data_IF_185233459969
#
_entry.id   IF_185233459969
#
_cell.length_a   1.000
_cell.length_b   1.000
_cell.length_c   1.000
_cell.angle_alpha   90.00
_cell.angle_beta   90.00
_cell.angle_gamma   90.00
#
_symmetry.space_group_name_H-M   'P 1'
#
loop_
_entity.id
_entity.type
_entity.pdbx_description
1 polymer ?
#
# COMPACT_ATOMS: atom_id res chain seq x y z
N UNK A 1 4.51 -25.18 9.39
CA UNK A 1 4.36 -25.38 7.66
C UNK A 1 4.89 -24.29 7.08
N UNK A 2 5.29 -25.08 5.59
CA UNK A 2 5.41 -23.74 4.45
C UNK A 2 4.00 -23.81 3.70
N UNK A 3 3.11 -24.97 3.85
CA UNK A 3 1.81 -25.30 2.95
C UNK A 3 1.05 -23.68 3.30
N UNK A 4 1.25 -23.17 2.21
CA UNK A 4 -0.40 -21.98 1.90
C UNK A 4 -1.44 -22.29 2.63
N UNK A 5 -2.34 -21.39 3.45
CA UNK A 5 -3.96 -21.71 4.07
C UNK A 5 -4.49 -20.45 3.64
N UNK A 6 -5.57 -20.75 3.02
CA UNK A 6 -6.53 -19.65 2.86
C UNK A 6 -6.71 -18.50 4.09
N UNK A 7 -6.71 -17.58 3.91
CA UNK A 7 -7.44 -16.74 5.13
C UNK A 7 -8.46 -15.92 4.70
N UNK A 8 -9.34 -15.59 5.97
CA UNK A 8 -10.93 -14.68 5.38
C UNK A 8 -10.25 -13.50 5.24
N UNK A 9 -10.83 -13.06 4.79
CA UNK A 9 -10.92 -11.00 4.42
C UNK A 9 -11.49 -10.70 5.63
N UNK A 10 -11.17 -9.45 6.47
CA UNK A 10 -12.07 -8.97 7.19
C UNK A 10 -13.48 -8.92 6.91
N UNK A 11 -13.74 -8.26 5.35
CA UNK A 11 -14.99 -8.06 4.93
C UNK A 11 -14.80 -8.11 3.36
N UNK A 12 -16.06 -8.19 2.71
CA UNK A 12 -15.84 -8.21 1.20
C UNK A 12 -15.39 -7.20 0.58
N UNK A 13 -14.50 -7.40 -0.09
CA UNK A 13 -13.92 -6.04 -1.01
C UNK A 13 -12.69 -6.12 -0.06
N UNK A 14 -12.08 -6.06 1.05
CA UNK A 14 -10.83 -6.47 1.55
C UNK A 14 -9.61 -6.63 0.76
N UNK A 15 -8.81 -5.81 0.40
CA UNK A 15 -7.98 -5.67 -0.52
C UNK A 15 -6.59 -5.91 0.27
N UNK A 16 -6.23 -5.42 1.77
CA UNK A 16 -5.20 -5.68 2.71
C UNK A 16 -4.87 -6.94 2.72
N UNK A 17 -5.88 -7.56 3.48
CA UNK A 17 -5.56 -8.76 3.98
C UNK A 17 -5.24 -10.00 2.89
N UNK A 18 -3.74 -10.30 3.32
CA UNK A 18 -3.50 -11.85 3.05
C UNK A 18 -4.61 -12.97 2.52
N UNK A 19 -4.84 -13.18 1.69
CA UNK A 19 -5.95 -14.25 1.08
C UNK A 19 -5.39 -15.78 1.30
N UNK A 20 -3.86 -15.74 1.26
CA UNK A 20 -2.84 -16.94 1.38
C UNK A 20 -1.90 -16.64 2.80
N UNK A 21 -1.71 -17.12 3.95
CA UNK A 21 -0.98 -17.07 4.47
C UNK A 21 -0.10 -18.50 4.71
N UNK A 22 1.08 -18.71 4.62
CA UNK A 22 2.08 -19.65 4.98
C UNK A 22 3.21 -19.53 6.52
N UNK A 23 3.54 -20.82 7.08
CA UNK A 23 4.07 -20.63 8.46
C UNK A 23 3.81 -20.01 9.19
N UNK A 24 4.16 -20.11 10.38
CA UNK A 24 3.67 -19.60 12.35
C UNK A 24 4.77 -18.91 12.65
N UNK A 25 4.16 -17.84 14.04
CA UNK A 25 4.97 -17.22 14.41
C UNK A 25 5.61 -15.83 13.91
N UNK A 26 7.18 -16.08 13.80
CA UNK A 26 8.24 -15.00 13.39
C UNK A 26 8.26 -14.89 12.06
N UNK A 27 8.10 -16.34 11.26
CA UNK A 27 8.20 -16.77 10.06
C UNK A 27 6.63 -16.26 9.30
N UNK A 28 6.05 -16.12 10.03
CA UNK A 28 4.31 -16.21 9.35
C UNK A 28 4.58 -15.20 8.49
N UNK A 29 4.29 -15.50 7.05
CA UNK A 29 3.82 -14.72 5.91
C UNK A 29 2.43 -14.66 5.27
N UNK A 30 2.55 -13.30 4.57
CA UNK A 30 1.10 -13.27 3.57
C UNK A 30 1.58 -12.89 2.09
N UNK A 31 0.61 -13.59 1.70
CA UNK A 31 0.71 -13.96 0.32
C UNK A 31 0.13 -12.74 -0.23
N UNK A 32 0.96 -11.41 -0.86
CA UNK A 32 0.53 -10.39 -2.03
C UNK A 32 0.26 -10.39 -3.44
N UNK A 33 -1.43 -10.40 -3.68
CA UNK A 33 -2.41 -10.72 -4.91
C UNK A 33 -2.15 -9.92 -6.07
N UNK A 34 -1.13 -8.32 -5.67
CA UNK A 34 -1.14 -7.22 -6.01
C UNK A 34 0.20 -7.05 -6.79
N UNK A 35 0.88 -7.91 -6.47
CA UNK A 35 2.50 -8.46 -7.35
C UNK A 35 1.98 -9.12 -8.56
N UNK A 36 3.23 -8.66 -9.55
CA UNK A 36 2.80 -9.35 -11.22
C UNK A 36 4.29 -10.06 -11.08
N UNK A 37 5.11 -11.01 -10.48
CA UNK A 37 4.66 -11.93 -10.09
C UNK A 37 3.96 -11.74 -8.91
N UNK A 38 3.28 -12.86 -7.61
CA UNK A 38 2.32 -12.61 -6.57
C UNK A 38 3.74 -12.27 -5.15
N UNK A 39 3.65 -11.90 -4.40
CA UNK A 39 5.11 -12.44 -3.51
C UNK A 39 4.41 -12.54 -2.09
N UNK A 40 5.35 -13.46 -1.39
CA UNK A 40 4.89 -13.77 0.14
C UNK A 40 6.15 -12.52 0.58
N UNK A 41 5.13 -11.96 1.63
CA UNK A 41 6.00 -11.08 2.85
C UNK A 41 5.99 -11.59 4.35
N UNK A 42 6.75 -11.26 4.76
CA UNK A 42 6.46 -11.74 6.39
C UNK A 42 5.57 -10.57 7.13
N UNK A 43 4.77 -11.06 8.19
CA UNK A 43 4.07 -10.15 8.83
C UNK A 43 3.94 -10.09 9.99
N UNK A 44 5.14 -10.11 10.77
CA UNK A 44 5.85 -10.34 12.20
C UNK A 44 7.22 -8.70 11.92
N UNK A 45 7.53 -8.55 10.83
CA UNK A 45 8.08 -7.67 10.77
C UNK A 45 7.66 -6.40 10.10
N UNK A 46 6.31 -6.34 10.28
CA UNK A 46 5.88 -5.33 9.55
C UNK A 46 6.20 -5.31 7.83
N UNK A 47 6.95 -6.06 7.22
CA UNK A 47 6.89 -5.77 5.83
C UNK A 47 5.81 -6.27 4.33
N UNK A 48 5.09 -6.73 5.35
CA UNK A 48 3.58 -7.17 4.54
C UNK A 48 3.05 -5.84 4.58
N UNK A 49 3.04 -5.41 5.65
CA UNK A 49 2.31 -3.84 6.27
C UNK A 49 2.60 -2.82 5.15
N UNK A 50 4.03 -2.38 5.11
CA UNK A 50 5.21 -1.58 4.29
C UNK A 50 4.97 -1.90 3.19
N UNK A 51 4.92 -2.88 2.08
CA UNK A 51 4.34 -3.31 1.17
C UNK A 51 2.97 -2.49 0.79
N UNK A 52 2.54 -3.14 1.05
CA UNK A 52 0.55 -2.89 0.87
C UNK A 52 0.75 -1.43 0.51
N UNK A 53 1.06 -0.37 2.26
CA UNK A 53 0.50 0.75 2.37
C UNK A 53 1.28 1.70 1.45
N UNK A 54 2.72 1.53 1.13
CA UNK A 54 3.54 2.51 0.16
C UNK A 54 4.17 1.45 -1.29
N UNK A 55 3.78 0.68 -1.63
CA UNK A 55 4.01 0.06 -2.59
C UNK A 55 2.62 0.48 -3.57
N UNK A 56 1.91 -0.79 -3.18
CA UNK A 56 0.29 -0.36 -3.54
C UNK A 56 -0.75 0.94 -3.03
N UNK A 57 -0.58 1.23 -2.49
CA UNK A 57 -0.89 2.23 -2.08
C UNK A 57 -2.31 2.17 -0.63
N UNK A 58 -2.53 1.04 -0.74
CA UNK A 58 -3.79 -0.11 0.16
C UNK A 58 -3.76 0.11 1.74
N UNK A 59 -4.53 0.69 1.97
CA UNK A 59 -4.23 0.99 4.09
C UNK A 59 -5.15 -0.37 4.16
N UNK A 60 -4.48 -0.77 5.92
CA UNK A 60 -4.10 -1.30 6.54
C UNK A 60 -5.30 -0.96 7.62
N UNK A 61 -5.58 0.15 7.64
CA UNK A 61 -7.16 0.67 8.61
C UNK A 61 -8.54 -0.36 7.51
N UNK A 62 -8.62 0.30 6.57
CA UNK A 62 -9.40 0.59 5.47
C UNK A 62 -10.17 -0.48 4.73
N UNK A 63 -8.91 -1.09 4.47
CA UNK A 63 -8.45 -2.22 3.37
C UNK A 63 -8.64 -2.00 2.04
N UNK A 64 -8.66 -0.77 2.05
CA UNK A 64 -8.97 -0.16 0.52
C UNK A 64 -7.56 0.74 -0.17
N UNK A 65 -7.71 1.27 -0.90
CA UNK A 65 -6.51 2.34 -2.02
C UNK A 65 -7.33 3.40 -1.19
N UNK A 66 -5.79 4.38 -0.96
CA UNK A 66 -5.73 5.54 -0.48
C UNK A 66 -6.64 6.18 -1.81
N UNK A 67 -7.07 7.72 -1.24
CA UNK A 67 -8.03 8.00 -2.16
C UNK A 67 -7.01 9.02 -2.89
N UNK A 68 -7.21 9.06 -4.53
CA UNK A 68 -6.06 10.27 -5.15
C UNK A 68 -6.43 11.35 -4.91
N UNK A 69 -5.54 11.88 -5.47
CA UNK A 69 -5.51 13.87 -5.10
C UNK A 69 -7.08 14.25 -5.55
N UNK A 70 -7.53 15.34 -5.28
CA UNK A 70 -8.31 16.04 -6.06
C UNK A 70 -8.22 16.73 -6.96
N UNK A 71 -6.96 17.04 -7.29
CA UNK A 71 -6.33 17.82 -8.37
C UNK A 71 -4.88 16.81 -8.22
N UNK A 72 -4.03 17.23 -9.61
CA UNK A 72 -2.89 17.09 -9.88
C UNK A 72 -2.17 18.13 -10.54
N UNK A 73 -1.03 19.01 -9.86
CA UNK A 73 -0.41 19.52 -10.87
C UNK A 73 1.26 19.73 -11.01
N UNK A 74 1.48 20.20 -11.95
CA UNK A 74 3.13 20.26 -12.37
C UNK A 74 3.84 21.21 -11.23
N UNK A 75 4.65 20.62 -10.17
CA UNK A 75 5.01 21.89 -9.51
C UNK A 75 6.73 21.51 -9.52
N UNK A 76 7.48 22.85 -8.81
CA UNK A 76 8.76 22.97 -9.15
C UNK A 76 9.74 21.94 -9.48
N UNK A 77 10.95 22.33 -10.32
CA UNK A 77 11.74 20.92 -10.13
C UNK A 77 11.42 19.67 -10.53
N UNK A 78 10.19 19.97 -11.48
CA UNK A 78 9.81 18.09 -12.32
C UNK A 78 9.15 17.26 -11.06
N UNK A 79 8.88 17.84 -9.82
CA UNK A 79 7.97 17.52 -8.95
C UNK A 79 5.86 17.15 -9.64
N UNK A 80 5.78 16.17 -9.35
CA UNK A 80 4.22 15.98 -9.86
C UNK A 80 3.55 16.45 -7.61
N UNK A 81 2.54 17.75 -7.81
CA UNK A 81 1.69 17.43 -6.36
C UNK A 81 0.71 17.19 -6.89
N UNK A 82 -0.22 16.73 -5.83
CA UNK A 82 -1.64 16.44 -5.67
C UNK A 82 -2.12 17.07 -4.52
N UNK A 83 -3.52 17.67 -4.56
CA UNK A 83 -4.47 18.57 -3.59
C UNK A 83 -4.88 17.25 -2.46
N UNK A 84 -4.73 17.28 -1.17
CA UNK A 84 -5.07 16.40 -0.09
C UNK A 84 -6.52 16.64 -0.16
N UNK A 85 -7.17 15.71 -0.15
CA UNK A 85 -8.89 15.80 0.64
C UNK A 85 -9.57 16.62 1.79
N UNK A 86 -8.07 16.09 2.77
CA UNK A 86 -7.72 16.06 3.86
C UNK A 86 -7.67 17.24 4.43
N UNK A 87 -6.55 17.85 4.19
CA UNK A 87 -5.46 18.74 4.65
C UNK A 87 -6.02 20.25 3.53
N UNK A 88 -6.72 19.66 2.42
CA UNK A 88 -6.89 20.66 1.45
C UNK A 88 -5.40 21.59 0.79
N UNK A 89 -3.97 20.70 0.88
CA UNK A 89 -3.01 21.39 0.28
C UNK A 89 -2.40 20.48 -0.37
N UNK A 90 -1.62 21.32 -1.88
CA UNK A 90 -0.93 20.39 -2.17
C UNK A 90 0.43 19.75 -1.90
N UNK A 91 0.63 18.78 -1.85
CA UNK A 91 1.54 17.49 -1.51
C UNK A 91 2.00 16.87 -2.77
N UNK A 92 3.81 16.21 -2.28
CA UNK A 92 4.03 15.96 -3.39
C UNK A 92 3.51 14.14 -3.23
N UNK A 93 3.61 14.25 -4.99
CA UNK A 93 3.37 12.61 -5.32
C UNK A 93 4.46 11.96 -5.61
N UNK A 94 4.86 12.19 -6.92
CA UNK A 94 6.20 11.71 -7.35
C UNK A 94 7.27 12.91 -7.90
N UNK A 95 8.44 12.39 -8.34
CA UNK A 95 9.06 13.20 -8.65
C UNK A 95 9.77 12.81 -10.12
N UNK A 96 10.61 13.56 -11.06
CA UNK A 96 11.20 13.39 -12.27
C UNK A 96 11.94 11.91 -12.42
N UNK A 97 12.47 11.85 -11.28
CA UNK A 97 13.59 10.69 -11.39
C UNK A 97 12.71 9.06 -10.57
N UNK A 98 11.80 9.26 -10.19
CA UNK A 98 10.90 8.16 -9.39
C UNK A 98 9.59 8.81 -9.76
N UNK A 99 9.20 7.99 -10.58
CA UNK A 99 7.56 8.14 -11.49
C UNK A 99 6.80 7.59 -9.68
N UNK A 100 6.98 7.57 -8.77
CA UNK A 100 6.37 6.14 -7.77
C UNK A 100 5.11 6.83 -7.18
N UNK A 101 4.19 6.69 -6.41
CA UNK A 101 3.44 7.44 -5.55
C UNK A 101 3.83 7.21 -4.24
N UNK A 102 4.56 7.07 -3.67
CA UNK A 102 4.80 6.47 -2.33
C UNK A 102 5.14 7.61 -1.71
N UNK A 103 5.30 8.92 -2.20
CA UNK A 103 5.27 10.12 -1.30
C UNK A 103 3.85 10.70 -1.09
N UNK A 104 2.62 10.72 -2.05
CA UNK A 104 1.55 10.34 -1.96
C UNK A 104 0.69 9.34 -0.42
N UNK A 105 1.29 8.22 -0.97
CA UNK A 105 1.11 7.43 -0.26
C UNK A 105 1.26 7.21 1.58
N UNK A 106 2.89 8.15 2.05
CA UNK A 106 2.83 8.65 3.03
C UNK A 106 2.10 9.51 3.42
N UNK A 107 1.80 10.54 2.79
CA UNK A 107 0.72 11.78 2.95
C UNK A 107 -0.57 11.25 3.64
N UNK A 108 -1.25 10.71 2.37
CA UNK A 108 -2.36 9.97 2.73
C UNK A 108 -2.53 8.63 4.09
N UNK A 109 -1.56 8.15 4.32
CA UNK A 109 -1.59 7.35 5.41
C UNK A 109 -2.03 8.10 6.86
N UNK A 110 -1.35 9.49 6.82
CA UNK A 110 -1.78 10.49 8.32
C UNK A 110 -3.40 11.10 8.24
#
# INVERSE_FOLDING_TARGET
>A
SAVPRRQRGRYDGDEYTPRWARYQGQLKEGYCNHCRPGKWLQLKNSAYWYHKQFFHGISSVSGQRFLEPLEQRAGEGGVVEGLCHQCRQFVPICNAKRKTSVLWYRHAHK
#
